data_IF_583978537999
#
_entry.id   IF_583978537999
#
_cell.length_a   1.000
_cell.length_b   1.000
_cell.length_c   1.000
_cell.angle_alpha   90.00
_cell.angle_beta   90.00
_cell.angle_gamma   90.00
#
_symmetry.space_group_name_H-M   'P 1'
#
loop_
_entity.id
_entity.type
_entity.pdbx_description
1 polymer ?
#
# COMPACT_ATOMS: atom_id res chain seq x y z
N UNK A 1 0.07 -10.12 -13.99
CA UNK A 1 0.01 -11.03 -13.36
C UNK A 1 -1.12 -11.89 -12.67
N UNK A 2 -1.20 -12.64 -12.27
CA UNK A 2 -2.21 -13.02 -10.99
C UNK A 2 -2.54 -11.58 -9.77
N UNK A 3 -1.43 -11.42 -9.32
CA UNK A 3 -1.66 -10.29 -8.76
C UNK A 3 -1.50 -8.67 -9.09
N UNK A 4 -1.48 -8.80 -10.06
CA UNK A 4 -1.71 -7.32 -11.40
C UNK A 4 -2.63 -6.50 -9.99
N UNK A 5 -2.53 -5.27 -9.65
CA UNK A 5 -3.53 -4.40 -8.82
C UNK A 5 -3.87 -4.73 -7.25
N UNK A 6 -3.27 -5.94 -6.79
CA UNK A 6 -3.52 -6.07 -5.21
C UNK A 6 -2.58 -4.89 -4.66
N UNK A 7 -1.66 -4.62 -4.91
CA UNK A 7 -1.04 -3.76 -3.74
C UNK A 7 -1.46 -2.11 -3.74
N UNK A 8 -2.26 -1.82 -5.50
CA UNK A 8 -2.47 -0.60 -6.13
C UNK A 8 -4.40 -0.27 -4.75
N UNK A 9 -4.85 -1.72 -5.18
CA UNK A 9 -6.11 -1.69 -4.34
C UNK A 9 -5.62 -1.23 -3.00
N UNK A 10 -5.15 -1.47 -2.23
CA UNK A 10 -4.75 -1.74 -0.95
C UNK A 10 -4.19 -0.19 -0.31
N UNK A 11 -3.29 0.62 -1.58
CA UNK A 11 -2.96 1.53 -1.28
C UNK A 11 -4.03 2.06 -0.96
N UNK A 12 -4.92 2.60 -2.73
CA UNK A 12 -6.14 3.16 -3.32
C UNK A 12 -7.11 3.54 -1.48
N UNK A 13 -7.43 2.34 -0.74
CA UNK A 13 -8.11 2.23 0.23
C UNK A 13 -7.43 2.82 1.12
N UNK A 14 -6.21 2.50 1.60
CA UNK A 14 -5.72 3.38 2.86
C UNK A 14 -5.56 4.35 2.58
N UNK A 15 -5.41 5.43 1.49
CA UNK A 15 -5.41 6.49 0.92
C UNK A 15 -7.10 7.30 0.72
N UNK A 16 -7.75 6.37 0.26
CA UNK A 16 -9.03 6.95 0.58
C UNK A 16 -8.94 7.59 -1.15
N UNK A 17 -8.48 7.08 -2.27
CA UNK A 17 -8.38 7.69 -3.56
C UNK A 17 -8.45 6.53 -4.29
N UNK A 18 -8.80 6.94 -5.97
CA UNK A 18 -9.00 5.95 -6.94
C UNK A 18 -7.67 6.42 -7.52
N UNK A 19 -7.03 4.72 -7.96
CA UNK A 19 -5.85 4.70 -8.65
C UNK A 19 -6.45 3.90 -9.72
N UNK A 20 -5.56 4.59 -11.47
CA UNK A 20 -5.67 4.30 -12.34
C UNK A 20 -4.65 3.34 -13.01
N UNK A 21 -4.35 2.73 -13.29
CA UNK A 21 -3.30 2.06 -14.45
C UNK A 21 -3.94 1.73 -15.84
N UNK A 22 -3.73 2.98 -16.72
CA UNK A 22 -3.95 3.08 -18.09
C UNK A 22 -3.98 2.29 -18.63
N UNK A 23 -5.63 2.12 -19.63
CA UNK A 23 -5.43 1.15 -20.42
C UNK A 23 -5.87 -0.52 -19.29
N UNK A 24 -6.50 -0.21 -18.46
CA UNK A 24 -6.34 -1.91 -17.88
C UNK A 24 -7.38 -1.72 -16.86
N UNK A 25 -6.99 -0.78 -15.66
CA UNK A 25 -7.84 -0.72 -14.75
C UNK A 25 -7.88 0.25 -13.29
N UNK A 26 -9.43 0.85 -13.50
CA UNK A 26 -9.33 1.64 -11.54
C UNK A 26 -9.62 1.06 -10.70
N UNK A 27 -8.91 1.23 -9.73
CA UNK A 27 -9.07 0.62 -8.45
C UNK A 27 -9.20 1.71 -7.21
N UNK A 28 -10.35 1.26 -5.84
CA UNK A 28 -10.99 2.23 -5.10
C UNK A 28 -12.10 3.23 -5.50
N UNK A 29 -13.12 3.32 -4.33
CA UNK A 29 -14.05 4.21 -4.14
C UNK A 29 -13.81 5.61 -3.33
N UNK A 30 -12.87 5.84 -3.04
CA UNK A 30 -12.77 7.20 -2.49
C UNK A 30 -12.55 8.52 -3.58
N UNK A 31 -12.81 9.38 -2.95
CA UNK A 31 -13.55 10.87 -3.05
C UNK A 31 -11.79 11.61 -3.29
N UNK A 32 -10.89 11.40 -2.19
CA UNK A 32 -10.04 12.42 -2.11
C UNK A 32 -9.26 12.68 -3.46
N UNK A 33 -8.92 13.67 -3.41
CA UNK A 33 -8.18 14.21 -4.46
C UNK A 33 -6.83 13.65 -4.80
N UNK A 34 -6.12 13.24 -6.04
CA UNK A 34 -4.85 13.29 -5.70
C UNK A 34 -3.99 14.39 -6.11
N UNK A 35 -2.90 14.24 -4.86
CA UNK A 35 -2.33 15.67 -4.85
C UNK A 35 -0.42 14.81 -4.88
N UNK A 36 0.34 16.00 -4.78
CA UNK A 36 1.90 15.98 -4.28
C UNK A 36 1.76 15.43 -2.50
N UNK A 37 1.08 15.47 -1.89
CA UNK A 37 0.99 14.79 -0.88
C UNK A 37 0.74 13.73 -0.53
N UNK A 38 -0.07 13.03 -1.60
CA UNK A 38 -0.43 11.81 -1.31
C UNK A 38 0.51 10.46 -1.78
N UNK A 39 1.65 11.30 -2.36
CA UNK A 39 3.06 10.66 -2.42
C UNK A 39 3.80 10.33 -1.57
N UNK A 40 3.85 11.51 -0.45
CA UNK A 40 4.73 11.27 0.99
C UNK A 40 3.53 10.50 1.32
N UNK A 41 2.31 10.28 1.73
CA UNK A 41 1.82 9.48 2.57
C UNK A 41 1.63 8.10 1.93
N UNK A 42 1.61 8.02 0.47
CA UNK A 42 1.99 6.63 0.34
C UNK A 42 3.46 5.98 0.69
N UNK A 43 4.54 6.38 0.42
CA UNK A 43 5.63 6.27 1.11
C UNK A 43 5.82 6.14 2.29
N UNK A 44 4.84 7.32 3.13
CA UNK A 44 5.00 6.73 4.73
C UNK A 44 4.32 5.65 5.02
N UNK A 45 3.30 5.04 4.32
CA UNK A 45 2.63 3.80 4.82
C UNK A 45 3.57 2.67 4.22
N UNK A 46 4.15 2.60 3.13
CA UNK A 46 5.15 1.46 2.27
C UNK A 46 5.63 1.40 3.72
N UNK A 47 6.58 2.56 3.86
CA UNK A 47 7.70 2.14 5.38
C UNK A 47 7.35 1.79 6.49
N UNK A 48 6.09 2.14 6.54
CA UNK A 48 5.36 1.60 8.27
C UNK A 48 4.96 -0.21 7.93
N UNK A 49 4.49 -0.08 6.56
CA UNK A 49 3.93 -1.56 6.65
C UNK A 49 5.56 -2.51 5.92
N UNK A 50 6.48 -1.70 6.25
CA UNK A 50 7.57 -2.63 5.69
C UNK A 50 8.74 -2.81 7.34
N UNK A 51 8.60 -1.58 8.32
CA UNK A 51 9.14 -1.75 9.44
C UNK A 51 8.20 -2.97 10.48
N UNK A 52 6.83 -3.02 9.92
CA UNK A 52 6.11 -4.03 10.69
C UNK A 52 6.32 -5.31 10.73
N UNK A 53 6.85 -5.30 9.19
CA UNK A 53 7.22 -6.76 8.82
C UNK A 53 8.31 -7.27 8.93
N UNK A 54 9.56 -6.26 9.49
CA UNK A 54 10.62 -6.55 9.50
C UNK A 54 10.32 -7.17 11.14
N UNK A 55 10.25 -5.89 11.98
CA UNK A 55 9.67 -6.53 13.30
C UNK A 55 8.98 -7.56 13.50
N UNK A 56 8.11 -7.84 13.56
CA UNK A 56 7.00 -9.65 12.69
C UNK A 56 8.43 -10.92 12.71
N UNK A 57 9.01 -10.57 11.31
CA UNK A 57 10.55 -11.26 11.27
C UNK A 57 11.32 -11.70 12.11
N UNK A 58 11.77 -10.32 12.97
CA UNK A 58 12.54 -10.41 14.11
C UNK A 58 11.77 -11.52 14.99
N UNK A 59 10.92 -10.41 15.65
CA UNK A 59 9.63 -11.82 17.03
C UNK A 59 10.21 -12.94 16.15
N UNK A 60 9.69 -13.37 14.98
CA UNK A 60 9.41 -15.09 14.86
C UNK A 60 10.68 -15.53 14.59
N UNK A 61 11.83 -15.17 14.43
CA UNK A 61 13.16 -15.77 14.54
C UNK A 61 13.14 -15.66 16.27
N UNK A 62 13.23 -15.08 16.52
CA UNK A 62 13.36 -14.67 18.27
C UNK A 62 13.13 -16.03 19.22
N UNK A 63 11.65 -16.41 18.62
CA UNK A 63 10.46 -17.29 18.94
C UNK A 63 10.94 -18.73 19.16
N UNK A 64 12.02 -18.78 17.71
CA UNK A 64 12.67 -20.27 17.33
C UNK A 64 13.79 -20.46 17.70
N UNK A 65 14.66 -19.75 18.07
CA UNK A 65 15.74 -19.90 18.99
C UNK A 65 15.51 -20.18 20.57
#
# INVERSE_FOLDING_TARGET
SPNAGWPMSAMAGILGVKLEKVGHYRLGDGSAELDAHTIVRSLRIMRSASDVYVLWLVLGLQART
#
